data_IF_953403545259
#
_entry.id   IF_953403545259
#
_cell.length_a   1.000
_cell.length_b   1.000
_cell.length_c   1.000
_cell.angle_alpha   90.00
_cell.angle_beta   90.00
_cell.angle_gamma   90.00
#
_symmetry.space_group_name_H-M   'P 1'
#
loop_
_entity.id
_entity.type
_entity.pdbx_description
1 polymer ?
#
# COMPACT_ATOMS: atom_id res chain seq x y z
N UNK A 1 4.60 -62.84 -28.42
CA UNK A 1 4.55 -61.74 -27.50
C UNK A 1 5.20 -60.55 -28.10
N UNK A 2 4.85 -59.53 -28.98
CA UNK A 2 4.11 -58.81 -28.53
C UNK A 2 4.95 -57.97 -27.28
N UNK A 3 5.88 -56.44 -27.79
CA UNK A 3 4.69 -55.32 -28.40
C UNK A 3 6.27 -54.42 -29.03
N UNK A 4 5.14 -53.68 -29.57
CA UNK A 4 6.24 -52.47 -30.84
C UNK A 4 6.85 -51.05 -29.64
N UNK A 5 7.98 -50.51 -29.67
CA UNK A 5 8.41 -49.04 -29.83
C UNK A 5 9.39 -48.62 -30.23
N UNK A 6 9.18 -47.78 -31.74
CA UNK A 6 8.61 -46.70 -31.92
C UNK A 6 9.64 -45.66 -32.04
N UNK A 7 10.96 -45.27 -32.93
CA UNK A 7 11.28 -43.86 -33.48
C UNK A 7 10.78 -42.93 -32.61
N UNK A 8 12.42 -42.41 -32.05
CA UNK A 8 12.73 -40.95 -31.45
C UNK A 8 13.36 -40.41 -32.52
N UNK A 9 12.29 -39.75 -33.66
CA UNK A 9 12.64 -38.26 -34.19
C UNK A 9 11.35 -37.55 -34.73
N UNK A 10 10.69 -36.74 -33.54
CA UNK A 10 9.44 -36.08 -33.90
C UNK A 10 9.59 -34.64 -32.95
N UNK A 11 11.14 -33.83 -32.77
CA UNK A 11 10.65 -32.84 -31.67
C UNK A 11 11.74 -31.58 -32.01
N UNK A 12 12.61 -32.01 -33.66
CA UNK A 12 13.09 -30.94 -33.73
C UNK A 12 12.88 -29.82 -35.27
N UNK A 13 11.53 -30.35 -34.55
CA UNK A 13 11.17 -29.31 -35.85
C UNK A 13 9.99 -28.25 -35.64
N UNK A 14 10.14 -27.94 -34.45
CA UNK A 14 9.16 -26.82 -33.19
C UNK A 14 9.90 -25.84 -33.33
N UNK A 15 10.76 -25.33 -33.35
CA UNK A 15 11.53 -24.68 -32.52
C UNK A 15 12.04 -23.32 -33.50
N UNK A 16 11.76 -22.94 -34.75
CA UNK A 16 12.24 -22.72 -35.52
C UNK A 16 10.77 -21.51 -35.84
N UNK A 17 9.72 -21.48 -35.13
CA UNK A 17 8.64 -20.72 -35.53
C UNK A 17 8.07 -18.95 -34.72
N UNK A 18 9.30 -19.02 -34.10
CA UNK A 18 9.01 -17.45 -33.39
C UNK A 18 10.22 -17.17 -33.56
N UNK A 19 10.97 -16.62 -34.53
CA UNK A 19 11.99 -15.57 -34.70
C UNK A 19 11.23 -15.04 -35.74
N UNK A 20 10.69 -14.07 -35.68
CA UNK A 20 10.53 -12.93 -36.74
C UNK A 20 9.21 -12.04 -36.34
N UNK A 21 9.61 -11.12 -35.58
CA UNK A 21 9.03 -9.66 -35.73
C UNK A 21 9.01 -8.66 -34.67
N UNK A 22 10.68 -8.23 -34.64
CA UNK A 22 11.19 -6.57 -34.59
C UNK A 22 11.25 -6.08 -35.77
N UNK A 23 9.96 -5.50 -35.29
CA UNK A 23 10.06 -4.28 -36.49
C UNK A 23 8.86 -3.24 -35.96
N UNK A 24 9.22 -1.97 -35.13
CA UNK A 24 8.70 -0.99 -35.24
C UNK A 24 9.62 0.30 -35.33
N UNK A 25 9.86 0.31 -36.28
CA UNK A 25 10.00 1.84 -36.70
C UNK A 25 9.19 2.67 -36.45
N UNK A 26 9.12 4.15 -35.77
CA UNK A 26 8.68 5.45 -36.18
C UNK A 26 7.48 5.61 -36.73
N UNK A 27 6.75 5.72 -36.33
CA UNK A 27 5.69 7.07 -37.17
C UNK A 27 5.46 7.60 -35.71
N UNK A 28 6.21 9.10 -35.87
CA UNK A 28 5.39 10.44 -35.22
C UNK A 28 4.62 11.09 -36.09
N UNK A 29 2.84 11.09 -35.78
CA UNK A 29 2.15 12.33 -36.12
C UNK A 29 0.92 12.34 -35.26
N UNK A 30 1.01 13.34 -34.32
CA UNK A 30 -0.53 14.09 -34.01
C UNK A 30 0.33 15.35 -33.71
N UNK A 31 -0.35 15.97 -34.76
CA UNK A 31 -0.86 17.58 -34.26
C UNK A 31 -1.40 18.10 -33.08
N UNK A 32 -0.23 19.04 -32.84
CA UNK A 32 -0.83 19.93 -31.61
C UNK A 32 -2.00 20.68 -31.89
N UNK A 33 -3.09 20.49 -31.26
CA UNK A 33 -4.58 21.64 -31.10
C UNK A 33 -3.75 23.12 -30.41
N UNK A 34 -3.77 23.98 -31.24
CA UNK A 34 -3.56 25.43 -30.60
C UNK A 34 -3.99 25.73 -29.27
N UNK A 35 -3.13 26.01 -28.36
CA UNK A 35 -3.44 26.42 -26.96
C UNK A 35 -4.17 28.12 -27.14
N UNK A 36 -5.59 28.28 -26.85
CA UNK A 36 -5.91 29.95 -27.21
C UNK A 36 -5.06 31.01 -26.41
N UNK A 37 -4.54 32.42 -27.07
CA UNK A 37 -3.61 32.92 -26.74
C UNK A 37 -3.94 33.77 -25.10
N UNK A 38 -2.79 33.85 -23.85
CA UNK A 38 -3.16 34.67 -22.84
C UNK A 38 -3.79 35.68 -23.28
N UNK A 39 -4.62 36.31 -22.24
CA UNK A 39 -4.87 37.71 -21.88
C UNK A 39 -4.05 38.81 -21.67
N UNK A 40 -3.49 39.56 -22.72
CA UNK A 40 -2.53 41.23 -22.54
C UNK A 40 -2.98 41.68 -20.99
N UNK A 41 -1.97 42.24 -20.38
CA UNK A 41 -2.05 42.86 -19.33
C UNK A 41 -2.33 44.38 -19.71
N UNK A 42 -3.19 44.74 -19.13
CA UNK A 42 -4.23 45.87 -19.34
C UNK A 42 -2.93 46.89 -18.02
N UNK A 43 -2.30 47.79 -18.41
CA UNK A 43 -1.72 48.45 -17.68
C UNK A 43 -2.17 49.64 -17.93
N UNK A 44 -3.10 50.51 -16.67
CA UNK A 44 -2.93 52.13 -16.68
C UNK A 44 -3.34 52.92 -15.36
N UNK A 45 -2.73 53.51 -14.79
CA UNK A 45 -2.45 54.26 -13.62
C UNK A 45 -3.29 54.29 -12.05
N UNK A 46 -1.92 54.41 -11.87
CA UNK A 46 -1.86 55.43 -10.63
C UNK A 46 -2.72 56.00 -9.43
N UNK A 47 -2.37 56.57 -8.31
CA UNK A 47 -1.54 56.91 -7.60
C UNK A 47 -1.49 57.00 -5.99
N UNK A 48 -0.02 56.91 -5.55
CA UNK A 48 -0.14 57.80 -4.08
C UNK A 48 0.33 56.76 -2.43
N UNK A 49 1.09 56.31 -1.85
CA UNK A 49 1.14 56.42 -0.57
C UNK A 49 2.26 55.06 -0.11
N UNK A 50 3.88 55.37 0.25
CA UNK A 50 4.52 54.44 0.38
C UNK A 50 4.31 54.49 2.35
N UNK A 51 4.00 52.98 2.03
CA UNK A 51 4.52 52.11 3.60
C UNK A 51 5.05 50.68 2.99
N UNK A 52 6.52 51.08 3.41
CA UNK A 52 7.58 49.82 4.46
C UNK A 52 6.57 48.94 5.04
N UNK A 53 5.63 48.00 5.03
CA UNK A 53 6.31 46.95 5.98
C UNK A 53 6.57 45.36 5.21
N UNK A 54 7.87 45.46 5.33
CA UNK A 54 8.54 43.80 4.76
C UNK A 54 7.41 42.18 5.25
N UNK A 55 6.24 41.97 4.52
CA UNK A 55 6.35 41.11 4.39
C UNK A 55 7.45 39.97 4.03
N UNK A 56 8.26 39.29 5.13
CA UNK A 56 8.65 38.52 4.95
C UNK A 56 8.06 37.22 5.14
N UNK A 57 7.72 37.12 3.59
CA UNK A 57 7.42 35.70 3.05
C UNK A 57 8.48 34.78 3.35
N UNK A 58 7.67 33.99 4.81
CA UNK A 58 8.50 32.72 5.72
C UNK A 58 8.29 31.84 4.13
N UNK A 59 9.68 31.62 3.28
CA UNK A 59 9.85 30.52 2.21
C UNK A 59 9.77 29.46 3.56
N UNK A 60 8.81 28.84 3.02
CA UNK A 60 8.40 27.33 3.52
C UNK A 60 9.73 26.28 3.02
N UNK A 61 10.95 25.68 3.83
CA UNK A 61 12.17 25.25 3.32
C UNK A 61 11.40 24.36 2.45
N UNK A 62 11.41 24.59 1.16
CA UNK A 62 11.43 23.05 0.22
C UNK A 62 12.03 21.99 0.62
N UNK A 63 11.85 21.33 1.22
CA UNK A 63 12.77 20.40 1.28
C UNK A 63 12.99 19.76 0.22
N UNK A 64 14.36 20.11 -0.45
CA UNK A 64 14.60 19.41 -1.63
C UNK A 64 15.28 17.77 -1.51
N UNK A 65 14.22 16.95 -1.15
CA UNK A 65 13.75 15.21 -0.92
C UNK A 65 14.33 14.72 -1.84
N UNK A 66 15.67 14.15 -2.39
CA UNK A 66 15.75 13.11 -2.99
C UNK A 66 14.88 11.86 -3.55
N UNK A 67 13.95 11.99 -4.65
CA UNK A 67 13.04 11.43 -4.89
C UNK A 67 13.33 9.55 -3.74
N UNK A 68 12.32 8.87 -2.59
CA UNK A 68 12.53 7.42 -2.52
C UNK A 68 12.06 6.96 -3.66
N UNK A 69 12.73 5.59 -3.66
CA UNK A 69 12.48 4.94 -4.61
C UNK A 69 10.83 4.21 -4.12
N UNK A 70 10.13 4.05 -5.21
CA UNK A 70 9.16 3.16 -4.95
C UNK A 70 9.15 2.39 -4.44
N UNK A 71 8.62 1.82 -2.95
CA UNK A 71 8.48 0.59 -2.00
C UNK A 71 7.87 -0.34 -2.93
N UNK A 72 7.86 -1.93 -3.82
CA UNK A 72 7.69 -2.33 -4.03
C UNK A 72 7.10 -3.53 -3.71
N UNK A 73 7.68 -3.93 -2.43
CA UNK A 73 7.57 -5.02 -1.42
C UNK A 73 8.79 -6.00 -1.46
N UNK A 74 9.23 -7.10 -1.06
CA UNK A 74 10.31 -7.58 -0.54
C UNK A 74 11.71 -7.33 -1.83
N UNK A 75 10.88 -7.43 -3.26
CA UNK A 75 12.05 -7.10 -4.44
C UNK A 75 13.08 -6.41 -4.13
N UNK A 76 12.70 -4.92 -3.32
CA UNK A 76 13.61 -3.76 -2.67
C UNK A 76 13.41 -3.08 -1.64
N UNK A 77 13.13 -3.99 -0.52
CA UNK A 77 12.63 -3.93 0.71
C UNK A 77 14.23 -3.07 1.16
N UNK A 78 15.08 -3.65 1.24
CA UNK A 78 16.28 -3.41 1.93
C UNK A 78 17.09 -2.44 1.02
N UNK A 79 16.71 -2.21 -0.11
CA UNK A 79 17.29 -0.69 -0.53
C UNK A 79 16.19 0.39 -0.59
N UNK A 80 14.91 -0.10 -0.56
CA UNK A 80 14.04 1.10 0.06
C UNK A 80 14.70 1.80 1.22
N UNK A 81 14.75 0.81 2.33
CA UNK A 81 15.15 0.91 3.84
C UNK A 81 16.62 1.88 3.99
N UNK A 82 17.49 0.98 3.26
CA UNK A 82 18.65 2.12 2.97
C UNK A 82 18.72 3.56 2.42
N UNK A 83 17.59 3.53 1.62
CA UNK A 83 17.42 5.00 0.83
C UNK A 83 16.79 5.70 1.74
N UNK A 84 15.55 4.75 2.62
CA UNK A 84 15.15 6.08 3.50
C UNK A 84 15.74 6.33 4.39
N UNK A 85 16.65 5.34 5.16
CA UNK A 85 17.13 5.81 6.25
C UNK A 85 18.37 6.27 6.19
N UNK A 86 19.06 6.92 4.90
CA UNK A 86 19.63 8.03 4.47
C UNK A 86 19.11 9.49 4.34
N UNK A 87 18.74 8.92 3.72
CA UNK A 87 17.42 10.28 3.41
C UNK A 87 17.29 11.10 4.80
N UNK A 88 16.42 10.32 5.66
CA UNK A 88 15.69 10.69 6.77
C UNK A 88 17.52 11.35 7.70
N UNK A 89 18.67 10.39 7.91
CA UNK A 89 19.72 10.92 8.32
C UNK A 89 20.26 12.52 7.83
N UNK A 90 19.97 12.32 6.46
CA UNK A 90 21.07 13.57 5.56
C UNK A 90 19.66 15.23 6.34
N UNK A 91 18.25 15.14 6.49
CA UNK A 91 17.33 15.69 6.87
C UNK A 91 17.14 15.76 8.36
N UNK A 92 17.98 14.69 9.52
CA UNK A 92 18.13 14.92 10.88
C UNK A 92 16.83 14.22 11.47
N UNK A 93 16.16 13.60 10.85
CA UNK A 93 14.87 12.94 10.87
C UNK A 93 14.95 11.10 11.38
N UNK A 94 16.27 10.62 11.07
CA UNK A 94 16.28 9.14 11.51
C UNK A 94 15.96 8.53 12.43
N UNK A 95 15.85 9.15 13.73
CA UNK A 95 15.36 8.92 15.00
C UNK A 95 14.04 8.81 15.12
N UNK A 96 13.39 9.54 14.37
CA UNK A 96 11.61 9.19 14.06
C UNK A 96 11.21 7.62 13.65
N UNK A 97 12.31 7.02 12.95
CA UNK A 97 11.98 5.55 12.70
C UNK A 97 13.35 4.21 13.08
N UNK A 98 14.23 5.25 13.58
CA UNK A 98 15.46 4.22 14.26
C UNK A 98 15.56 4.28 15.61
N UNK A 99 14.72 4.93 16.90
CA UNK A 99 14.88 4.77 18.38
C UNK A 99 13.03 3.49 18.34
N UNK A 100 13.53 2.94 19.10
CA UNK A 100 13.05 1.78 19.53
C UNK A 100 11.24 2.51 19.72
N UNK A 101 11.07 3.79 20.13
CA UNK A 101 9.59 4.25 20.68
C UNK A 101 9.24 5.37 19.81
N UNK A 102 10.41 5.45 18.58
CA UNK A 102 10.15 6.74 17.85
C UNK A 102 10.76 7.95 19.10
N UNK A 103 10.33 9.37 17.95
CA UNK A 103 10.94 10.68 18.98
C UNK A 103 9.71 11.41 20.10
N UNK A 104 9.92 11.11 21.09
CA UNK A 104 8.76 11.17 21.77
C UNK A 104 8.04 12.63 21.85
N UNK A 105 7.00 13.11 22.20
CA UNK A 105 6.38 14.34 22.03
C UNK A 105 6.88 15.75 23.43
N UNK A 106 7.12 16.46 22.41
CA UNK A 106 7.72 17.65 23.47
C UNK A 106 6.31 18.01 24.42
N UNK A 107 6.44 18.46 25.92
CA UNK A 107 5.43 19.06 26.40
C UNK A 107 4.61 20.37 25.97
N UNK A 108 3.47 20.32 25.83
CA UNK A 108 2.62 21.49 24.78
C UNK A 108 2.98 23.00 25.31
N UNK A 109 3.22 22.37 26.67
CA UNK A 109 3.51 24.19 27.68
C UNK A 109 4.70 23.84 28.44
N UNK A 110 5.90 24.69 27.54
CA UNK A 110 7.13 24.83 28.24
C UNK A 110 7.67 26.51 27.53
N UNK A 111 8.46 27.56 27.75
CA UNK A 111 9.00 28.39 27.37
C UNK A 111 10.24 28.01 27.27
N UNK A 112 11.51 28.70 26.63
CA UNK A 112 12.84 28.38 25.79
C UNK A 112 13.69 28.45 27.77
N UNK A 113 13.62 27.18 28.41
CA UNK A 113 14.33 27.03 29.61
C UNK A 113 15.24 26.44 29.05
N UNK A 114 16.41 26.16 29.95
CA UNK A 114 17.92 25.11 29.11
C UNK A 114 17.77 23.82 29.45
N UNK A 115 18.40 23.67 28.31
CA UNK A 115 18.81 22.10 28.85
C UNK A 115 19.61 21.36 29.12
N UNK A 116 19.35 21.26 30.55
CA UNK A 116 19.62 19.86 31.74
C UNK A 116 19.68 19.22 31.86
N UNK A 117 18.68 18.21 31.23
CA UNK A 117 18.31 16.42 31.33
C UNK A 117 17.88 16.36 30.16
N UNK A 118 17.99 16.34 29.15
CA UNK A 118 18.18 15.81 27.78
C UNK A 118 19.55 15.30 26.96
N UNK A 119 20.27 14.47 27.96
CA UNK A 119 20.97 14.05 27.28
C UNK A 119 20.60 12.48 26.33
N UNK A 120 19.97 13.00 25.63
CA UNK A 120 19.61 11.73 24.14
C UNK A 120 19.27 12.21 23.00
N UNK A 121 20.78 12.91 22.43
CA UNK A 121 20.78 12.63 20.65
C UNK A 121 22.06 12.63 20.61
N UNK A 122 22.35 11.57 19.92
CA UNK A 122 23.53 11.66 19.49
C UNK A 122 23.92 12.53 18.15
N UNK A 123 25.10 12.73 18.17
CA UNK A 123 25.63 13.75 17.14
C UNK A 123 25.41 15.47 16.78
N UNK A 124 25.94 16.11 17.98
CA UNK A 124 26.90 17.04 17.46
C UNK A 124 26.00 18.20 16.73
N UNK A 125 24.95 18.57 16.95
CA UNK A 125 24.37 20.08 16.22
C UNK A 125 23.41 20.06 17.54
N UNK A 126 23.39 21.60 18.05
CA UNK A 126 23.41 22.91 18.92
C UNK A 126 21.43 22.19 19.63
N UNK A 127 21.97 21.89 21.03
CA UNK A 127 20.54 21.18 21.47
C UNK A 127 19.59 22.13 21.57
N UNK A 128 19.18 22.75 20.67
CA UNK A 128 17.82 23.55 20.26
C UNK A 128 16.51 22.40 20.69
N UNK A 129 15.99 23.02 21.94
CA UNK A 129 14.52 22.24 22.34
C UNK A 129 14.06 22.03 21.27
N UNK A 130 13.54 20.97 20.71
CA UNK A 130 12.43 20.65 19.50
C UNK A 130 11.10 20.95 20.16
N UNK A 131 10.59 22.41 18.92
CA UNK A 131 9.07 22.97 19.64
C UNK A 131 7.95 21.66 18.73
N UNK A 132 6.59 21.96 19.65
CA UNK A 132 6.08 20.92 19.54
C UNK A 132 5.69 20.91 17.96
N UNK A 133 5.70 22.23 17.57
CA UNK A 133 4.99 22.53 16.61
C UNK A 133 6.51 21.86 14.83
N UNK A 134 7.87 21.89 15.52
CA UNK A 134 8.49 20.99 15.12
C UNK A 134 8.50 19.55 14.68
N UNK A 135 8.30 19.27 15.93
CA UNK A 135 7.92 17.65 16.11
C UNK A 135 6.71 17.11 15.75
N UNK A 136 5.52 17.72 15.35
CA UNK A 136 4.49 17.58 14.54
C UNK A 136 4.72 17.73 12.93
N UNK A 137 5.42 18.82 12.35
CA UNK A 137 6.06 18.71 10.67
C UNK A 137 6.91 17.44 10.73
N UNK A 138 8.14 17.47 11.36
CA UNK A 138 9.17 16.46 11.39
C UNK A 138 8.22 14.96 11.37
N UNK A 139 7.10 14.66 11.97
CA UNK A 139 6.40 13.58 12.00
C UNK A 139 5.54 13.66 10.43
N UNK A 140 4.89 14.14 10.24
CA UNK A 140 4.00 14.46 8.89
C UNK A 140 4.62 14.05 8.02
N UNK A 141 5.99 15.08 7.93
CA UNK A 141 6.77 14.90 6.64
C UNK A 141 7.61 13.15 6.51
N UNK A 142 7.90 13.14 7.37
CA UNK A 142 8.11 11.09 7.34
C UNK A 142 7.27 10.78 6.82
N UNK A 143 5.94 10.75 7.58
CA UNK A 143 4.63 9.38 7.08
C UNK A 143 4.47 9.77 5.89
N UNK A 144 4.31 11.12 5.10
CA UNK A 144 4.61 11.41 3.95
C UNK A 144 5.39 10.97 3.09
N UNK A 145 6.55 11.16 3.37
CA UNK A 145 8.08 10.21 2.66
C UNK A 145 7.39 8.75 2.76
N UNK A 146 6.75 8.15 4.02
CA UNK A 146 7.01 6.31 4.05
C UNK A 146 5.91 6.46 2.56
N UNK A 147 4.48 6.84 3.63
CA UNK A 147 3.21 6.59 2.60
C UNK A 147 3.38 7.26 0.87
N UNK A 148 3.96 7.50 0.44
CA UNK A 148 4.19 8.34 -0.75
C UNK A 148 5.41 7.33 -1.61
N UNK A 149 5.71 6.58 -0.97
CA UNK A 149 7.04 5.60 -1.63
C UNK A 149 6.01 4.59 -1.74
N UNK A 150 4.88 4.15 -0.97
CA UNK A 150 4.40 2.95 -1.45
C UNK A 150 3.76 2.49 -2.88
N UNK A 151 3.59 1.56 -3.66
CA UNK A 151 3.35 0.74 -4.84
C UNK A 151 1.63 0.53 -4.53
N UNK A 152 0.83 -0.03 -5.27
CA UNK A 152 -0.07 -0.24 -4.56
C UNK A 152 -0.42 -1.35 -3.99
N UNK A 153 0.37 -2.11 -4.70
CA UNK A 153 0.64 -3.71 -4.17
C UNK A 153 0.74 -3.76 -2.61
N UNK A 154 1.76 -2.75 -2.20
CA UNK A 154 2.18 -2.40 -0.66
C UNK A 154 1.33 -2.21 -0.19
N UNK A 155 0.90 -0.90 -0.60
CA UNK A 155 -0.21 -0.13 0.44
C UNK A 155 -1.21 -1.41 0.52
N UNK A 156 -1.99 -2.44 -0.45
CA UNK A 156 -3.09 -3.29 0.10
C UNK A 156 -2.72 -4.33 0.89
N UNK A 157 -1.55 -4.81 0.99
CA UNK A 157 -0.64 -5.53 1.93
C UNK A 157 -0.44 -5.02 3.44
N UNK A 158 -0.12 -3.77 3.63
CA UNK A 158 -0.14 -3.14 4.50
C UNK A 158 -1.78 -2.75 5.19
N UNK A 159 -2.80 -2.23 4.16
CA UNK A 159 -4.06 -2.63 4.75
C UNK A 159 -4.52 -4.03 5.10
N UNK A 160 -3.97 -4.73 4.72
CA UNK A 160 -4.67 -6.21 5.40
C UNK A 160 -3.67 -6.74 6.81
N UNK A 161 -2.58 -6.04 6.49
CA UNK A 161 -1.78 -6.33 7.45
C UNK A 161 -2.35 -5.13 8.85
N UNK A 162 -3.38 -4.52 8.81
CA UNK A 162 -3.80 -3.89 9.88
C UNK A 162 -3.50 -2.16 9.63
N UNK A 163 -2.54 -1.74 8.68
CA UNK A 163 -2.30 -0.59 8.45
C UNK A 163 -3.83 0.52 8.31
N UNK A 164 -3.47 1.64 9.54
CA UNK A 164 -4.20 2.44 9.35
C UNK A 164 -3.55 3.95 8.23
N UNK A 165 -4.32 4.61 7.33
CA UNK A 165 -4.91 5.37 7.09
C UNK A 165 -4.40 6.99 7.79
N UNK A 166 -4.84 6.60 8.78
CA UNK A 166 -4.80 7.83 9.92
C UNK A 166 -3.75 8.15 10.27
N UNK A 167 -2.54 7.23 11.05
CA UNK A 167 -1.66 6.91 11.35
C UNK A 167 -0.74 8.03 11.20
N UNK A 168 -0.20 8.49 12.46
CA UNK A 168 0.73 9.58 12.38
C UNK A 168 2.07 9.41 13.02
N UNK A 169 2.32 8.03 13.29
CA UNK A 169 3.56 8.20 13.98
C UNK A 169 4.23 7.03 12.77
N UNK A 170 5.22 7.84 12.51
CA UNK A 170 6.12 7.04 11.46
C UNK A 170 6.79 5.76 11.87
N UNK A 171 6.88 5.63 12.84
CA UNK A 171 7.61 4.12 13.63
C UNK A 171 7.03 3.50 13.65
N UNK A 172 5.75 4.03 13.96
CA UNK A 172 4.26 2.30 13.89
C UNK A 172 4.19 1.72 12.38
N UNK A 173 4.26 2.92 11.31
CA UNK A 173 3.98 2.83 9.67
C UNK A 173 5.47 2.44 9.11
N UNK A 174 6.36 2.58 10.18
CA UNK A 174 8.17 1.89 8.86
C UNK A 174 7.70 0.41 9.48
N UNK A 175 7.82 0.21 11.24
CA UNK A 175 7.48 -1.09 11.54
C UNK A 175 6.70 -2.34 11.10
N UNK A 176 5.58 -1.79 10.62
CA UNK A 176 5.10 -2.39 10.10
C UNK A 176 5.16 -2.44 9.03
N UNK A 177 5.93 -1.68 8.06
CA UNK A 177 6.75 -2.22 6.80
C UNK A 177 7.72 -3.20 7.19
N UNK A 178 8.09 -2.95 8.13
CA UNK A 178 9.40 -4.00 7.76
C UNK A 178 8.95 -5.46 8.34
N UNK A 179 7.39 -5.95 9.25
CA UNK A 179 6.81 -6.57 9.61
C UNK A 179 5.80 -7.12 8.85
N UNK A 180 5.04 -6.58 7.89
CA UNK A 180 4.61 -6.84 7.09
C UNK A 180 5.11 -7.28 5.66
N UNK A 181 6.18 -6.71 5.41
CA UNK A 181 6.98 -7.42 4.08
C UNK A 181 8.80 -7.65 5.11
N UNK A 182 8.12 -9.33 4.77
CA UNK A 182 9.44 -9.98 4.93
C UNK A 182 10.88 -10.65 3.82
N UNK A 183 11.89 -9.50 5.04
CA UNK A 183 13.31 -9.57 4.09
C UNK A 183 13.96 -10.70 3.76
N UNK A 184 12.44 -12.14 3.50
CA UNK A 184 13.45 -13.20 3.54
C UNK A 184 12.40 -14.31 2.83
N UNK A 185 12.71 -14.51 1.66
CA UNK A 185 11.69 -16.41 1.27
C UNK A 185 11.86 -16.88 1.93
N UNK A 186 11.81 -16.87 3.36
CA UNK A 186 11.66 -17.60 4.84
C UNK A 186 10.53 -17.63 5.44
N UNK A 187 8.87 -17.26 5.10
CA UNK A 187 7.94 -17.72 5.59
C UNK A 187 7.60 -18.73 4.57
N UNK A 188 7.56 -19.85 5.19
CA UNK A 188 7.11 -20.97 5.12
C UNK A 188 6.00 -21.10 3.94
N UNK A 189 6.07 -21.53 3.09
CA UNK A 189 4.73 -21.66 2.25
C UNK A 189 3.67 -22.29 2.85
N UNK A 190 3.81 -23.57 3.70
CA UNK A 190 3.49 -24.06 4.68
C UNK A 190 2.37 -23.23 6.03
N UNK A 191 3.07 -21.90 6.17
CA UNK A 191 2.42 -20.66 7.01
C UNK A 191 1.15 -20.37 5.98
N UNK A 192 1.59 -19.79 4.88
CA UNK A 192 0.26 -19.25 3.80
C UNK A 192 -0.63 -19.86 3.49
N UNK A 193 -0.07 -21.62 3.61
CA UNK A 193 -1.19 -22.55 2.89
C UNK A 193 -2.29 -22.96 4.32
N UNK A 194 -1.26 -23.21 5.14
CA UNK A 194 -2.45 -23.21 6.96
C UNK A 194 -2.90 -22.05 6.93
N UNK A 195 -2.41 -20.82 6.84
CA UNK A 195 -3.63 -19.74 7.19
C UNK A 195 -5.16 -19.80 6.23
N UNK A 196 -3.85 -19.49 5.00
CA UNK A 196 -5.52 -19.59 4.21
C UNK A 196 -6.65 -20.59 3.85
N UNK A 197 -5.86 -22.08 4.76
CA UNK A 197 -6.88 -23.35 4.58
C UNK A 197 -7.75 -22.71 5.95
N UNK A 198 -7.42 -22.17 6.96
CA UNK A 198 -7.78 -21.53 8.55
C UNK A 198 -8.64 -20.33 8.26
N UNK A 199 -8.62 -19.28 7.24
CA UNK A 199 -8.73 -18.34 7.07
C UNK A 199 -10.62 -18.13 6.91
N UNK A 200 -11.18 -16.82 7.52
CA UNK A 200 -12.54 -16.90 7.95
C UNK A 200 -13.34 -15.45 7.70
N UNK A 201 -14.34 -14.95 6.85
CA UNK A 201 -14.51 -13.69 7.42
C UNK A 201 -15.08 -13.17 9.09
N UNK A 202 -15.10 -14.04 9.15
CA UNK A 202 -15.53 -14.39 11.05
C UNK A 202 -14.52 -13.72 11.87
N UNK A 203 -13.08 -13.66 11.24
CA UNK A 203 -12.52 -13.63 12.15
C UNK A 203 -12.13 -12.34 12.83
N UNK A 204 -11.96 -12.12 14.03
CA UNK A 204 -11.91 -10.58 14.81
C UNK A 204 -11.37 -9.55 14.50
N UNK A 205 -10.05 -9.88 13.55
CA UNK A 205 -9.23 -8.64 12.83
C UNK A 205 -9.96 -8.14 11.54
N UNK A 206 -11.29 -8.78 11.27
CA UNK A 206 -11.82 -8.09 9.71
C UNK A 206 -13.00 -7.38 10.59
N UNK A 207 -13.29 -7.34 11.82
CA UNK A 207 -14.43 -6.43 11.94
C UNK A 207 -15.50 -7.08 11.37
N UNK A 208 -16.14 -7.97 11.25
CA UNK A 208 -16.82 -8.79 10.08
C UNK A 208 -17.08 -8.28 8.61
N UNK A 209 -16.18 -7.35 8.09
CA UNK A 209 -15.56 -6.54 7.15
C UNK A 209 -15.21 -7.84 6.02
N UNK A 210 -16.06 -8.07 4.85
CA UNK A 210 -16.02 -8.70 3.75
C UNK A 210 -14.79 -8.63 2.47
N UNK A 211 -14.28 -7.52 2.90
CA UNK A 211 -13.43 -6.12 2.32
C UNK A 211 -12.26 -6.97 3.01
N UNK A 212 -12.23 -7.11 3.99
CA UNK A 212 -10.51 -7.10 4.48
C UNK A 212 -10.52 -8.76 3.97
N UNK A 213 -10.94 -9.43 4.64
CA UNK A 213 -11.17 -10.88 4.01
C UNK A 213 -10.64 -11.02 2.82
N UNK A 214 -11.42 -10.35 1.77
CA UNK A 214 -10.79 -10.18 0.26
C UNK A 214 -9.42 -9.59 -0.02
N UNK A 215 -8.88 -8.87 0.83
CA UNK A 215 -7.82 -8.14 0.48
C UNK A 215 -6.63 -9.39 1.61
N UNK A 216 -6.96 -10.23 2.64
CA UNK A 216 -6.04 -11.28 2.90
C UNK A 216 -5.97 -12.33 2.16
N UNK A 217 -7.20 -12.99 1.70
CA UNK A 217 -7.13 -13.84 0.47
C UNK A 217 -5.97 -13.71 -0.77
N UNK A 218 -6.41 -12.30 -0.85
CA UNK A 218 -5.24 -11.51 -2.51
C UNK A 218 -4.17 -11.26 -1.68
N UNK A 219 -3.58 -10.92 -0.95
CA UNK A 219 -2.51 -11.60 -0.09
C UNK A 219 -1.77 -12.67 0.02
N UNK A 220 -2.71 -13.36 0.79
CA UNK A 220 -2.05 -15.17 0.43
C UNK A 220 -1.79 -15.37 -0.82
N UNK A 221 -3.02 -15.11 -1.64
CA UNK A 221 -2.46 -15.99 -2.99
C UNK A 221 -1.43 -15.18 -3.41
N UNK A 222 -1.16 -13.96 -3.52
CA UNK A 222 0.55 -13.51 -4.59
C UNK A 222 1.66 -13.86 -3.88
N UNK A 223 1.32 -14.60 -2.19
CA UNK A 223 2.54 -14.61 -1.22
C UNK A 223 2.95 -16.21 -1.99
N UNK A 224 1.88 -17.02 -2.29
CA UNK A 224 1.81 -18.43 -2.66
C UNK A 224 2.49 -18.35 -4.07
N UNK A 225 2.07 -17.15 -4.74
CA UNK A 225 2.49 -17.11 -6.37
C UNK A 225 3.64 -16.48 -6.68
N UNK A 226 4.70 -15.76 -6.00
CA UNK A 226 5.42 -15.19 -5.70
C UNK A 226 6.71 -16.68 -5.21
N UNK A 227 6.28 -17.96 -4.14
CA UNK A 227 7.29 -18.82 -3.74
C UNK A 227 7.14 -20.11 -4.50
N UNK A 228 5.82 -20.30 -5.13
CA UNK A 228 6.13 -21.04 -6.33
C UNK A 228 5.15 -20.97 -7.27
N UNK A 229 6.06 -20.86 -8.42
CA UNK A 229 5.69 -20.40 -9.85
C UNK A 229 4.71 -20.82 -10.62
N UNK A 230 4.01 -21.77 -10.05
CA UNK A 230 2.44 -22.48 -10.22
C UNK A 230 1.79 -23.03 -8.92
N UNK A 231 1.08 -22.19 -8.50
CA UNK A 231 0.29 -22.61 -7.33
C UNK A 231 -1.09 -23.04 -8.30
N UNK A 232 -1.50 -24.39 -7.36
CA UNK A 232 -2.58 -24.76 -8.13
C UNK A 232 -3.72 -23.70 -7.49
N UNK A 233 -4.40 -23.13 -8.87
CA UNK A 233 -5.33 -22.24 -8.65
C UNK A 233 -6.55 -22.17 -8.26
N UNK A 234 -7.01 -23.19 -8.44
CA UNK A 234 -8.19 -24.48 -8.09
C UNK A 234 -8.47 -24.86 -6.21
N UNK A 235 -7.38 -25.09 -6.14
CA UNK A 235 -6.73 -25.33 -4.58
C UNK A 235 -7.17 -24.00 -3.55
N UNK A 236 -6.34 -23.06 -3.82
CA UNK A 236 -6.31 -21.72 -3.57
C UNK A 236 -7.99 -21.40 -3.73
N UNK A 237 -8.79 -21.33 -5.19
CA UNK A 237 -10.16 -20.87 -5.20
C UNK A 237 -10.87 -21.99 -3.67
N UNK A 238 -10.72 -23.74 -3.96
CA UNK A 238 -11.54 -24.39 -2.61
C UNK A 238 -11.37 -23.56 -1.54
N UNK A 239 -9.91 -23.78 -0.94
CA UNK A 239 -9.57 -22.91 0.32
C UNK A 239 -10.35 -21.92 0.78
N UNK A 240 -10.53 -20.70 -0.29
CA UNK A 240 -10.91 -19.77 -0.19
C UNK A 240 -12.38 -19.70 -0.34
N UNK A 241 -13.25 -20.60 -0.72
CA UNK A 241 -14.67 -20.77 -0.87
C UNK A 241 -14.97 -21.47 0.64
N UNK A 242 -14.08 -22.55 0.85
CA UNK A 242 -14.42 -23.35 2.66
C UNK A 242 -14.57 -22.47 3.65
N UNK A 243 -13.30 -20.96 3.49
CA UNK A 243 -12.87 -20.47 4.48
C UNK A 243 -13.98 -18.87 4.61
N UNK A 244 -14.77 -18.89 3.00
CA UNK A 244 -16.01 -18.15 3.60
C UNK A 244 -17.36 -18.95 3.94
N UNK A 245 -17.76 -20.13 3.52
CA UNK A 245 -18.13 -21.42 4.52
C UNK A 245 -18.51 -20.96 6.23
N UNK A 246 -16.98 -21.11 6.86
CA UNK A 246 -16.86 -20.98 8.14
C UNK A 246 -17.50 -19.73 8.62
N UNK A 247 -17.99 -18.78 8.18
CA UNK A 247 -19.07 -18.08 8.69
C UNK A 247 -20.45 -18.24 7.73
N UNK A 248 -21.09 -18.55 9.50
CA UNK A 248 -22.94 -18.32 9.15
C UNK A 248 -23.66 -17.37 8.28
N UNK A 249 -22.96 -16.42 8.17
CA UNK A 249 -23.82 -15.09 7.12
C UNK A 249 -23.23 -15.81 5.72
N UNK A 250 -22.55 -16.38 5.22
CA UNK A 250 -21.77 -16.69 3.75
C UNK A 250 -22.36 -18.00 3.48
N UNK A 251 -22.81 -18.83 4.49
CA UNK A 251 -22.71 -20.32 3.96
C UNK A 251 -23.33 -20.67 2.93
N UNK A 252 -24.60 -20.10 2.31
CA UNK A 252 -25.11 -19.59 1.21
C UNK A 252 -24.44 -19.85 0.03
N UNK A 253 -23.39 -18.61 0.38
CA UNK A 253 -22.70 -18.54 -0.75
C UNK A 253 -21.46 -19.12 -1.36
N UNK A 254 -21.02 -19.36 -0.58
CA UNK A 254 -20.09 -20.52 -0.30
C UNK A 254 -20.64 -21.91 -1.50
N UNK A 255 -21.92 -22.29 -0.93
CA UNK A 255 -22.13 -23.43 -1.40
C UNK A 255 -22.30 -23.44 -2.84
N UNK A 256 -23.06 -21.60 -3.17
CA UNK A 256 -23.18 -21.68 -4.57
C UNK A 256 -22.10 -21.54 -5.59
N UNK A 257 -20.82 -20.81 -4.85
CA UNK A 257 -19.46 -20.16 -5.53
C UNK A 257 -18.78 -22.39 -5.71
N UNK A 258 -19.03 -23.31 -4.43
CA UNK A 258 -18.43 -23.89 -4.22
C UNK A 258 -19.06 -25.27 -6.15
N UNK A 259 -20.61 -24.56 -6.16
CA UNK A 259 -21.03 -25.70 -7.15
C UNK A 259 -20.55 -24.67 -8.55
N UNK A 260 -20.15 -23.50 -8.62
CA UNK A 260 -19.41 -23.57 -9.58
C UNK A 260 -18.49 -23.27 -10.15
N UNK A 261 -17.40 -23.75 -9.09
CA UNK A 261 -16.04 -24.29 -9.00
C UNK A 261 -15.96 -25.77 -9.96
N UNK A 262 -17.07 -26.79 -8.97
CA UNK A 262 -17.23 -27.97 -9.40
C UNK A 262 -17.74 -27.91 -11.33
N UNK A 263 -18.25 -27.27 -11.51
CA UNK A 263 -18.50 -27.13 -12.98
C UNK A 263 -17.49 -26.44 -14.11
N UNK A 264 -16.33 -26.19 -13.15
CA UNK A 264 -15.57 -25.51 -13.90
C UNK A 264 -15.71 -24.20 -14.49
N UNK A 265 -16.32 -23.57 -14.48
CA UNK A 265 -16.70 -21.81 -14.46
C UNK A 265 -15.98 -21.03 -13.65
N UNK A 266 -15.18 -21.40 -12.71
CA UNK A 266 -14.73 -20.38 -11.87
C UNK A 266 -13.32 -19.99 -11.56
N UNK A 267 -13.30 -18.78 -11.91
CA UNK A 267 -11.88 -18.21 -11.88
C UNK A 267 -11.43 -17.35 -10.54
N UNK A 268 -10.73 -16.74 -10.25
CA UNK A 268 -10.17 -16.03 -8.76
C UNK A 268 -10.89 -14.53 -9.41
N UNK A 269 -11.01 -13.97 -10.96
CA UNK A 269 -11.06 -12.50 -11.25
C UNK A 269 -12.88 -12.55 -11.12
N UNK A 270 -13.65 -13.81 -10.96
CA UNK A 270 -15.09 -14.16 -11.10
C UNK A 270 -15.51 -13.88 -9.09
N UNK A 271 -14.31 -14.90 -8.98
CA UNK A 271 -14.78 -15.39 -7.19
C UNK A 271 -14.93 -13.85 -6.47
N UNK A 272 -13.44 -13.13 -6.76
CA UNK A 272 -13.49 -11.45 -6.60
C UNK A 272 -14.66 -10.59 -6.71
N UNK A 273 -14.77 -10.89 -7.81
CA UNK A 273 -16.15 -10.04 -8.46
C UNK A 273 -17.15 -9.89 -7.35
N UNK A 274 -17.76 -11.65 -7.77
CA UNK A 274 -18.80 -12.15 -6.85
C UNK A 274 -19.02 -11.53 -5.39
N UNK A 275 -17.58 -11.26 -4.62
CA UNK A 275 -17.90 -11.18 -3.43
C UNK A 275 -17.77 -9.54 -3.00
N UNK A 276 -17.40 -8.95 -4.18
CA UNK A 276 -17.34 -7.52 -4.48
C UNK A 276 -18.72 -7.09 -4.15
N UNK A 277 -19.84 -7.63 -5.15
CA UNK A 277 -20.40 -7.89 -5.52
C UNK A 277 -21.65 -7.86 -4.52
N UNK A 278 -21.52 -8.42 -3.41
CA UNK A 278 -22.03 -8.88 -2.14
C UNK A 278 -21.64 -7.91 -1.25
N UNK A 279 -19.71 -7.30 -1.26
CA UNK A 279 -19.94 -6.64 -0.17
C UNK A 279 -20.48 -4.82 -0.27
N UNK A 280 -20.93 -4.84 -1.74
CA UNK A 280 -21.67 -3.33 -2.39
C UNK A 280 -23.12 -3.79 -1.86
N UNK A 281 -23.91 -4.73 -2.04
CA UNK A 281 -25.48 -4.77 -1.70
C UNK A 281 -25.15 -4.43 -0.21
N UNK A 282 -24.48 -5.20 0.61
CA UNK A 282 -24.24 -4.98 2.31
C UNK A 282 -24.12 -3.88 2.40
N UNK A 283 -22.98 -3.09 1.93
CA UNK A 283 -22.55 -1.73 2.08
C UNK A 283 -24.40 -0.35 1.90
N UNK A 284 -24.78 -1.04 0.66
CA UNK A 284 -25.59 -0.27 0.29
C UNK A 284 -27.55 -0.32 0.96
N UNK A 285 -27.67 -1.59 1.56
CA UNK A 285 -28.42 -2.17 2.66
C UNK A 285 -28.21 -1.24 4.30
N UNK A 286 -27.05 -1.24 4.52
CA UNK A 286 -26.37 -0.53 5.91
C UNK A 286 -27.05 1.15 5.56
N UNK A 287 -26.64 1.48 4.39
CA UNK A 287 -27.25 2.94 4.10
C UNK A 287 -28.47 3.28 4.14
N UNK A 288 -29.22 2.25 3.36
CA UNK A 288 -30.91 2.54 3.42
C UNK A 288 -31.11 2.35 4.95
N UNK A 289 -30.54 1.55 5.70
CA UNK A 289 -31.21 1.47 7.21
C UNK A 289 -30.79 2.47 8.18
N UNK A 290 -30.21 2.90 7.99
CA UNK A 290 -29.35 4.41 8.56
C UNK A 290 -30.01 5.59 7.97
N UNK A 291 -30.66 5.68 6.27
CA UNK A 291 -31.72 6.77 6.56
C UNK A 291 -33.15 6.66 6.54
N UNK A 292 -33.62 5.11 7.43
CA UNK A 292 -35.24 4.95 7.69
C UNK A 292 -34.98 5.31 9.26
N UNK A 293 -33.99 5.23 10.38
CA UNK A 293 -34.52 5.52 11.32
C UNK A 293 -34.60 7.07 11.43
N UNK A 294 -35.55 7.68 11.39
CA UNK A 294 -35.99 9.28 12.02
C UNK A 294 -35.39 9.04 13.23
N UNK A 295 -34.35 9.97 13.93
CA UNK A 295 -34.24 10.91 15.25
C UNK A 295 -35.80 11.03 15.98
N UNK A 296 -36.14 9.79 16.78
CA UNK A 296 -36.80 10.52 17.97
C UNK A 296 -36.48 11.45 18.75
N UNK A 297 -37.27 12.57 18.65
CA UNK A 297 -36.71 13.74 19.34
C UNK A 297 -36.94 13.60 20.26
N UNK A 298 -36.52 13.82 21.11
CA UNK A 298 -36.19 13.92 22.83
C UNK A 298 -36.93 15.28 23.24
#
# INVERSE_FOLDING_TARGET
>A
MLYHRKDSNASAQQYRKYQGLHHYEHFMTSSPLPLPPAPAPSSDFSEAGPSNTNVTRQRVPTLDLPPLPRLLGHENLDEWDDILVRTLRLHGLADHVTLPRGVPEPPSSSPPWPATNLKYLGSGRDSACLTHEQWERDRALVCLLITGSFSLDVRDTLLACGYDPSETNPKVIYDLVQEALPKSAGEDVASWLRELNSISPAEPRFGGSLREYCLQLSYLRRRLYVAEPQPNDNLVLVMAILGLGRDSKYEDLSMALGHQLERGGMSWARFMGDLAGVHGRQVAERRKNRRRIPEEPA
#
